data_IF_057345857597
#
_entry.id   IF_057345857597
#
_cell.length_a   1.000
_cell.length_b   1.000
_cell.length_c   1.000
_cell.angle_alpha   90.00
_cell.angle_beta   90.00
_cell.angle_gamma   90.00
#
_symmetry.space_group_name_H-M   'P 1'
#
loop_
_entity.id
_entity.type
_entity.pdbx_description
1 polymer ?
#
# COMPACT_ATOMS: atom_id res chain seq x y z
N UNK A 1 10.52 -7.44 -1.70
CA UNK A 1 9.79 -6.11 -2.07
C UNK A 1 10.88 -5.09 -2.18
N UNK A 2 10.19 -4.00 -3.12
CA UNK A 2 10.81 -2.74 -3.35
C UNK A 2 10.37 -1.49 -2.35
N UNK A 3 10.67 -1.65 -1.27
CA UNK A 3 9.87 -0.95 -0.74
C UNK A 3 10.01 0.67 -0.83
N UNK A 4 10.73 1.50 -1.47
CA UNK A 4 11.36 2.74 -1.95
C UNK A 4 9.92 2.93 -3.34
N UNK A 5 10.33 2.11 -4.12
CA UNK A 5 9.23 2.33 -4.66
C UNK A 5 7.86 2.46 -4.92
N UNK A 6 7.63 1.12 -3.95
CA UNK A 6 6.22 1.25 -3.05
C UNK A 6 5.58 2.30 -2.75
N UNK A 7 6.66 2.44 -1.60
CA UNK A 7 6.27 4.38 -0.67
C UNK A 7 6.06 5.04 -1.92
N UNK A 8 6.83 4.91 -2.84
CA UNK A 8 6.20 6.41 -4.20
C UNK A 8 4.80 6.20 -4.30
N UNK A 9 4.68 4.99 -4.67
CA UNK A 9 3.32 4.63 -5.49
C UNK A 9 2.34 4.83 -4.37
N UNK A 10 2.84 4.34 -3.18
CA UNK A 10 1.78 4.86 -2.70
C UNK A 10 0.92 6.05 -2.04
N UNK A 11 2.12 7.01 -2.56
CA UNK A 11 2.23 8.89 -2.41
C UNK A 11 1.45 8.88 -3.51
N UNK A 12 1.29 8.48 -4.70
CA UNK A 12 0.84 9.16 -5.95
C UNK A 12 -0.71 8.38 -5.73
N UNK A 13 -0.74 7.09 -4.83
CA UNK A 13 -2.03 6.71 -5.15
C UNK A 13 -2.91 7.32 -3.96
N UNK A 14 -2.14 7.68 -3.16
CA UNK A 14 -3.31 8.84 -2.03
C UNK A 14 -3.58 10.18 -2.65
N UNK A 15 -3.08 10.43 -3.77
CA UNK A 15 -3.09 12.24 -4.40
C UNK A 15 -4.09 11.75 -5.14
N UNK A 16 -4.63 10.05 -4.85
CA UNK A 16 -5.63 9.99 -6.87
C UNK A 16 -5.24 9.27 -8.14
N UNK A 17 -3.96 9.28 -7.92
CA UNK A 17 -2.72 8.84 -9.26
C UNK A 17 -2.88 7.71 -9.05
N UNK A 18 -3.24 6.46 -9.85
CA UNK A 18 -3.55 4.93 -9.55
C UNK A 18 -2.37 4.56 -11.25
N UNK A 19 -1.83 5.42 -12.17
CA UNK A 19 -1.31 4.49 -13.54
C UNK A 19 -0.90 4.13 -13.05
N UNK A 20 0.51 3.96 -12.20
CA UNK A 20 1.45 3.11 -12.09
C UNK A 20 1.50 1.83 -10.84
N UNK A 21 0.02 1.57 -11.13
CA UNK A 21 -0.53 0.47 -10.40
C UNK A 21 -0.89 -0.80 -10.93
N UNK A 22 -0.93 -0.26 -12.17
CA UNK A 22 -1.54 -1.86 -13.09
C UNK A 22 -0.34 -3.08 -13.10
N UNK A 23 0.31 -2.37 -13.12
CA UNK A 23 1.60 -3.34 -13.51
C UNK A 23 2.11 -4.45 -11.96
N UNK A 24 1.70 -3.99 -11.36
CA UNK A 24 2.15 -4.77 -9.95
C UNK A 24 1.76 -5.88 -9.84
N UNK A 25 2.15 -6.89 -9.08
CA UNK A 25 1.89 -8.07 -8.56
C UNK A 25 0.77 -8.04 -7.61
N UNK A 26 0.32 -8.96 -7.06
CA UNK A 26 -0.86 -9.43 -6.46
C UNK A 26 -0.20 -8.83 -4.97
N UNK A 27 0.76 -8.72 -4.31
CA UNK A 27 0.67 -8.49 -3.68
C UNK A 27 1.52 -7.71 -2.75
N UNK A 28 2.41 -6.28 -4.32
CA UNK A 28 2.47 -5.46 -4.06
C UNK A 28 1.93 -4.18 -4.25
N UNK A 29 0.65 -4.68 -5.19
CA UNK A 29 -1.09 -3.68 -5.13
C UNK A 29 -1.43 -3.98 -3.45
N UNK A 30 -1.25 -4.93 -3.08
CA UNK A 30 -1.78 -4.71 -1.95
C UNK A 30 -1.38 -4.02 -0.94
N UNK A 31 0.23 -3.94 -0.87
CA UNK A 31 0.77 -3.10 -0.11
C UNK A 31 0.39 -1.89 -0.71
N UNK A 32 0.61 -1.44 -1.59
CA UNK A 32 0.32 0.28 -1.96
C UNK A 32 -1.12 0.60 -1.38
N UNK A 33 -2.25 -0.36 -1.74
CA UNK A 33 -3.82 -0.61 -1.44
C UNK A 33 -3.86 0.18 0.35
N UNK A 34 -3.14 -0.95 0.96
CA UNK A 34 -3.23 -0.50 2.59
C UNK A 34 -2.26 0.78 2.89
N UNK A 35 -1.14 1.39 2.42
CA UNK A 35 -0.55 2.30 2.52
C UNK A 35 -1.25 3.17 2.16
N UNK A 36 -1.45 3.64 0.91
CA UNK A 36 -2.32 4.96 0.88
C UNK A 36 -3.76 4.84 1.20
N UNK A 37 -4.19 3.73 1.55
CA UNK A 37 -5.40 4.33 2.44
C UNK A 37 -6.42 4.11 0.97
N UNK A 38 -6.39 3.47 -0.20
CA UNK A 38 -7.17 3.22 -1.23
C UNK A 38 -7.66 2.01 -1.67
N UNK A 39 -7.86 1.55 -0.84
CA UNK A 39 -8.57 -0.44 -0.97
C UNK A 39 -9.30 -0.43 -1.59
N UNK A 40 -10.47 0.95 -1.95
CA UNK A 40 -11.57 0.62 -2.12
C UNK A 40 -11.27 0.81 -4.11
N UNK A 41 -10.60 1.63 -4.30
CA UNK A 41 -10.06 2.06 -5.60
C UNK A 41 -9.17 0.98 -6.11
N UNK A 42 -8.17 0.45 -5.34
CA UNK A 42 -7.48 -0.61 -6.12
C UNK A 42 -8.04 -1.82 -6.23
N UNK A 43 -8.13 -2.45 -4.84
CA UNK A 43 -8.55 -3.88 -4.37
C UNK A 43 -9.70 -4.11 -4.03
N UNK A 44 -11.06 -3.35 -4.58
CA UNK A 44 -12.40 -3.24 -4.00
C UNK A 44 -12.96 -4.75 -3.59
N UNK A 45 -12.22 -5.72 -4.31
CA UNK A 45 -13.35 -7.07 -3.43
C UNK A 45 -12.25 -7.54 -2.52
N UNK A 46 -10.86 -7.17 -1.52
CA UNK A 46 -10.01 -7.99 -1.10
C UNK A 46 -10.29 -7.07 0.23
N UNK A 47 -11.14 -7.54 1.37
CA UNK A 47 -10.94 -7.04 2.80
C UNK A 47 -9.61 -6.86 3.23
N UNK A 48 -9.21 -5.83 4.34
CA UNK A 48 -8.31 -5.22 5.07
C UNK A 48 -7.41 -6.67 5.80
N UNK A 49 -8.23 -7.20 6.29
CA UNK A 49 -7.47 -8.81 7.11
C UNK A 49 -6.43 -10.05 6.07
N UNK A 50 -7.48 -9.76 4.66
CA UNK A 50 -6.70 -10.31 4.22
C UNK A 50 -5.72 -9.43 3.40
N UNK A 51 -5.40 -8.42 3.32
CA UNK A 51 -4.37 -7.73 2.83
C UNK A 51 -3.28 -7.64 3.81
N UNK A 52 -3.70 -7.78 4.63
CA UNK A 52 -2.60 -7.58 5.86
C UNK A 52 -2.30 -8.79 6.11
N UNK A 53 -2.78 -9.97 6.21
CA UNK A 53 -1.96 -11.03 6.16
C UNK A 53 -1.08 -11.39 4.89
N UNK A 54 -1.72 -11.39 3.34
CA UNK A 54 -1.00 -11.32 2.58
C UNK A 54 0.59 -10.63 2.35
N UNK A 55 0.21 -9.16 2.52
CA UNK A 55 1.40 -8.70 2.55
C UNK A 55 2.54 -8.94 3.71
N UNK A 56 1.91 -9.50 4.66
CA UNK A 56 3.22 -10.02 6.07
C UNK A 56 3.68 -9.38 6.86
N UNK A 57 4.32 -9.70 8.09
CA UNK A 57 4.29 -9.14 9.14
C UNK A 57 5.83 -8.05 8.67
N UNK A 58 6.89 -8.23 7.79
CA UNK A 58 7.63 -7.15 7.93
C UNK A 58 7.85 -6.61 6.98
N UNK A 59 6.37 -6.39 6.06
CA UNK A 59 5.85 -5.01 4.89
C UNK A 59 4.92 -4.51 6.34
N UNK A 60 4.08 -5.19 7.00
CA UNK A 60 3.30 -4.03 7.43
C UNK A 60 4.27 -3.73 8.46
N UNK A 61 5.41 -3.88 8.86
CA UNK A 61 6.50 -3.30 10.42
C UNK A 61 6.93 -1.87 9.69
N UNK A 62 7.27 -2.12 8.22
CA UNK A 62 7.80 -0.98 7.56
C UNK A 62 7.05 -0.03 6.95
N UNK A 63 5.69 -0.56 6.65
CA UNK A 63 4.86 0.28 6.59
C UNK A 63 4.32 1.28 7.44
N UNK A 64 3.96 0.57 8.69
CA UNK A 64 3.72 1.66 10.51
C UNK A 64 5.13 2.18 10.28
N UNK A 65 6.32 2.48 10.25
CA UNK A 65 7.35 3.28 10.54
C UNK A 65 7.12 4.74 9.69
N UNK A 66 7.20 3.93 8.06
CA UNK A 66 7.59 5.27 7.34
C UNK A 66 6.06 6.01 7.45
N UNK A 67 4.76 5.72 7.56
CA UNK A 67 3.48 5.98 7.44
C UNK A 67 3.13 6.59 8.26
N UNK A 68 3.21 5.99 9.78
CA UNK A 68 3.19 6.67 10.95
C UNK A 68 3.44 7.90 11.24
N UNK A 69 4.76 8.15 11.09
CA UNK A 69 5.60 9.44 10.93
C UNK A 69 4.97 10.65 10.14
N UNK A 70 4.20 10.19 9.52
CA UNK A 70 3.51 11.54 8.47
C UNK A 70 2.22 11.84 8.91
N UNK A 71 1.59 11.08 9.57
CA UNK A 71 0.18 11.13 10.46
C UNK A 71 0.18 12.37 11.35
N UNK A 72 1.57 11.93 12.06
CA UNK A 72 2.05 12.72 13.68
C UNK A 72 2.47 13.87 12.93
N UNK A 73 2.59 14.53 11.90
CA UNK A 73 3.16 15.89 11.63
C UNK A 73 1.63 16.77 11.15
#
# INVERSE_FOLDING_TARGET
MNYERLDELAREAWEGRYERVGPLSTGERLYVALASGRMRELVPGDSIAYAVDRVGAEAMAHMLEVWRARETL
#
